data_IF_618539652118
#
_entry.id   IF_618539652118
#
_cell.length_a   1.000
_cell.length_b   1.000
_cell.length_c   1.000
_cell.angle_alpha   90.00
_cell.angle_beta   90.00
_cell.angle_gamma   90.00
#
_symmetry.space_group_name_H-M   'P 1'
#
loop_
_entity.id
_entity.type
_entity.pdbx_description
1 polymer ?
#
# COMPACT_ATOMS: atom_id res chain seq x y z
N UNK A 1 14.75 27.25 21.73
CA UNK A 1 13.06 26.66 21.71
C UNK A 1 13.79 25.62 20.02
N UNK A 2 13.82 24.67 20.03
CA UNK A 2 14.03 23.76 19.09
C UNK A 2 12.88 22.91 18.72
N UNK A 3 12.00 22.88 18.14
CA UNK A 3 11.07 21.91 17.94
C UNK A 3 11.41 20.42 17.94
N UNK A 4 11.68 19.24 18.99
CA UNK A 4 11.74 18.18 18.92
C UNK A 4 11.35 17.57 17.37
N UNK A 5 12.05 16.83 16.80
CA UNK A 5 11.35 16.31 15.73
C UNK A 5 11.13 15.23 15.58
N UNK A 6 9.70 15.05 16.58
CA UNK A 6 9.68 13.38 17.27
C UNK A 6 9.37 12.48 16.09
N UNK A 7 10.14 11.63 16.08
CA UNK A 7 10.89 10.61 14.88
C UNK A 7 9.11 10.10 14.73
N UNK A 8 8.60 10.43 13.42
CA UNK A 8 7.56 9.52 13.46
C UNK A 8 8.08 8.53 12.25
N UNK A 9 7.38 7.28 13.33
CA UNK A 9 7.80 6.04 12.95
C UNK A 9 7.25 6.35 11.77
N UNK A 10 7.07 5.35 10.12
CA UNK A 10 6.10 5.68 9.08
C UNK A 10 5.23 4.49 9.09
N UNK A 11 4.53 4.14 8.75
CA UNK A 11 3.43 2.93 8.88
C UNK A 11 4.21 1.64 8.27
N UNK A 12 3.86 0.87 8.31
CA UNK A 12 4.91 -0.25 7.71
C UNK A 12 3.87 -1.60 7.45
N UNK A 13 3.75 -1.52 6.18
CA UNK A 13 2.57 -2.82 5.51
C UNK A 13 3.26 -4.16 4.79
N UNK A 14 2.60 -5.07 5.57
CA UNK A 14 3.04 -6.64 4.96
C UNK A 14 2.06 -7.08 4.65
N UNK A 15 2.59 -7.77 3.41
CA UNK A 15 2.26 -8.64 2.59
C UNK A 15 0.94 -9.73 3.67
N UNK A 16 0.14 -10.68 3.96
CA UNK A 16 -0.68 -11.60 4.38
C UNK A 16 0.82 -12.91 4.75
N UNK A 17 1.92 -12.86 3.93
CA UNK A 17 2.81 -13.76 3.85
C UNK A 17 4.11 -12.93 4.74
N UNK A 18 3.90 -12.74 5.45
CA UNK A 18 4.87 -11.64 6.11
C UNK A 18 5.94 -11.24 5.94
N UNK A 19 6.02 -10.78 4.61
CA UNK A 19 7.17 -10.19 3.32
C UNK A 19 6.62 -8.47 3.82
N UNK A 20 7.77 -7.72 4.12
CA UNK A 20 7.37 -6.08 4.01
C UNK A 20 7.49 -5.75 2.61
N UNK A 21 6.26 -4.73 2.35
CA UNK A 21 6.15 -4.87 1.08
C UNK A 21 6.00 -3.10 0.80
N UNK A 22 5.43 -2.58 1.11
CA UNK A 22 4.93 -1.19 1.74
C UNK A 22 5.48 0.09 2.84
N UNK A 23 5.56 1.31 3.10
CA UNK A 23 5.83 1.85 3.83
C UNK A 23 5.32 3.52 3.12
N UNK A 24 4.52 4.53 4.09
CA UNK A 24 3.84 5.62 3.52
C UNK A 24 4.22 6.34 4.51
N UNK A 25 4.10 7.60 4.10
CA UNK A 25 3.94 8.75 4.95
C UNK A 25 2.91 8.70 6.56
N UNK A 26 1.43 8.40 5.54
CA UNK A 26 0.15 8.52 6.23
C UNK A 26 -0.43 7.44 6.77
N UNK A 27 -1.27 6.83 7.33
CA UNK A 27 -1.61 5.42 7.70
C UNK A 27 -2.46 5.21 6.33
N UNK A 28 -2.60 4.03 5.72
CA UNK A 28 -3.49 3.48 4.32
C UNK A 28 -5.04 4.33 4.70
N UNK A 29 -5.48 3.76 5.86
CA UNK A 29 -6.96 4.53 5.95
C UNK A 29 -7.52 5.96 6.07
N UNK A 30 -6.40 6.08 5.48
CA UNK A 30 -6.90 7.97 5.51
C UNK A 30 -6.97 8.43 4.29
N UNK A 31 -6.65 7.38 3.26
CA UNK A 31 -6.55 7.94 1.76
C UNK A 31 -8.12 7.52 1.47
N UNK A 32 -8.36 8.13 0.38
CA UNK A 32 -8.96 7.66 -0.22
C UNK A 32 -9.35 6.87 -1.09
N UNK A 33 -10.61 5.67 -1.12
CA UNK A 33 -10.70 4.37 -1.74
C UNK A 33 -11.37 4.71 -2.93
N UNK A 34 -10.80 4.21 -4.03
CA UNK A 34 -11.42 3.85 -5.33
C UNK A 34 -13.12 3.13 -5.53
N UNK A 35 -13.90 4.11 -6.13
CA UNK A 35 -15.02 2.90 -5.83
C UNK A 35 -15.31 1.98 -7.10
N UNK A 36 -14.59 1.60 -8.06
CA UNK A 36 -14.78 1.00 -8.71
C UNK A 36 -14.44 -0.50 -8.06
N UNK A 37 -13.00 -0.66 -7.30
CA UNK A 37 -12.14 -1.75 -7.50
C UNK A 37 -11.98 -1.91 -5.30
N UNK A 38 -12.36 -0.74 -5.44
CA UNK A 38 -12.30 -0.39 -3.76
C UNK A 38 -10.35 -0.44 -3.19
N UNK A 39 -9.89 -0.31 -4.33
CA UNK A 39 -8.84 0.20 -4.10
C UNK A 39 -8.40 1.35 -3.05
N UNK A 40 -7.33 1.32 -2.41
CA UNK A 40 -6.80 2.75 -1.58
C UNK A 40 -5.80 3.67 -2.70
N UNK A 41 -6.08 4.31 -2.51
CA UNK A 41 -5.49 5.54 -3.42
C UNK A 41 -4.55 6.51 -2.81
N UNK A 42 -2.97 5.64 -3.12
CA UNK A 42 -2.02 7.10 -2.55
C UNK A 42 -1.96 7.85 -3.24
N UNK A 43 -2.22 8.89 -3.36
CA UNK A 43 -1.63 10.30 -4.03
C UNK A 43 -0.28 10.80 -4.34
N UNK A 44 -0.17 11.26 -5.79
CA UNK A 44 1.05 11.19 -5.77
C UNK A 44 1.95 12.19 -4.97
N UNK A 45 1.77 13.46 -4.15
CA UNK A 45 2.11 13.58 -3.16
C UNK A 45 2.54 13.57 -2.20
N UNK A 46 1.99 11.69 -2.06
CA UNK A 46 2.39 11.47 -0.54
C UNK A 46 3.97 10.35 -1.01
N UNK A 47 4.58 10.33 0.06
CA UNK A 47 5.95 10.03 0.21
C UNK A 47 5.63 8.68 0.53
N UNK A 48 5.88 7.27 -0.11
CA UNK A 48 5.71 6.07 0.26
C UNK A 48 6.74 5.17 -0.72
N UNK A 49 7.20 4.33 0.07
CA UNK A 49 8.17 3.48 -0.66
C UNK A 49 7.72 1.53 -1.13
N UNK A 50 7.64 1.08 -2.07
CA UNK A 50 7.32 -0.11 -2.21
C UNK A 50 7.95 -1.00 -2.45
N UNK A 51 8.19 -2.42 -2.24
CA UNK A 51 8.75 -3.31 -2.19
C UNK A 51 8.70 -4.28 -2.64
N UNK A 52 7.85 -4.29 -3.80
CA UNK A 52 7.28 -5.52 -4.65
C UNK A 52 8.10 -5.37 -6.10
N UNK A 53 8.20 -6.82 -6.96
CA UNK A 53 7.79 -6.63 -8.27
C UNK A 53 7.18 -6.26 -9.03
N UNK A 54 7.36 -5.59 -10.10
CA UNK A 54 6.87 -4.76 -10.81
C UNK A 54 6.43 -5.85 -12.45
N UNK A 55 4.77 -5.82 -13.45
CA UNK A 55 4.33 -6.77 -13.98
C UNK A 55 3.46 -5.57 -14.68
N UNK A 56 3.81 -5.55 -16.33
CA UNK A 56 2.70 -4.81 -16.85
C UNK A 56 1.69 -5.72 -17.38
N UNK A 57 0.45 -5.21 -17.28
CA UNK A 57 -0.69 -5.84 -17.17
C UNK A 57 -1.42 -4.94 -18.33
N UNK A 58 -2.36 -5.42 -19.12
CA UNK A 58 -3.12 -4.66 -20.07
C UNK A 58 -4.92 -5.76 -19.81
N UNK A 59 -5.49 -4.92 -19.10
CA UNK A 59 -6.29 -5.43 -18.77
C UNK A 59 -7.91 -5.20 -20.22
N UNK A 60 -8.82 -5.93 -20.42
CA UNK A 60 -9.41 -5.69 -20.89
C UNK A 60 -11.03 -5.31 -20.55
N UNK A 61 -11.52 -4.25 -20.64
CA UNK A 61 -12.31 -3.74 -19.52
C UNK A 61 -13.88 -3.73 -20.55
N UNK A 62 -15.01 -3.42 -19.99
CA UNK A 62 -16.47 -2.84 -20.87
C UNK A 62 -16.26 -1.55 -22.02
N UNK A 63 -15.31 -0.95 -21.22
CA UNK A 63 -15.12 0.64 -21.85
C UNK A 63 -13.99 0.71 -22.96
N UNK A 64 -12.91 -0.27 -22.89
CA UNK A 64 -11.82 -0.28 -23.58
C UNK A 64 -10.46 -1.12 -23.23
N UNK A 65 -9.38 -0.53 -23.15
CA UNK A 65 -8.00 -1.77 -22.53
C UNK A 65 -7.81 -0.91 -21.55
N UNK A 66 -7.27 -1.14 -20.60
CA UNK A 66 -6.65 -0.72 -19.29
C UNK A 66 -5.03 -0.95 -19.29
N UNK A 67 -4.59 -0.26 -19.07
CA UNK A 67 -3.22 -0.44 -18.94
C UNK A 67 -2.67 0.02 -17.57
N UNK A 68 -1.60 -1.62 -16.69
CA UNK A 68 -1.72 -1.45 -15.23
C UNK A 68 -0.22 -1.89 -15.41
N UNK A 69 1.14 -1.43 -14.42
CA UNK A 69 1.55 -1.47 -13.53
C UNK A 69 1.36 -2.74 -12.29
N UNK A 70 1.15 -3.64 -12.22
CA UNK A 70 1.02 -4.05 -11.13
C UNK A 70 2.36 -5.12 -10.05
N UNK A 71 2.02 -4.45 -9.11
CA UNK A 71 3.04 -4.61 -8.26
C UNK A 71 2.79 -5.85 -7.32
N UNK A 72 3.53 -6.86 -7.63
CA UNK A 72 3.47 -8.35 -6.59
C UNK A 72 4.52 -8.21 -5.45
N UNK A 73 4.11 -8.90 -4.43
CA UNK A 73 4.52 -9.64 -3.48
C UNK A 73 5.92 -10.39 -4.16
N UNK A 74 7.18 -9.82 -3.78
CA UNK A 74 8.55 -10.34 -4.05
C UNK A 74 8.29 -12.14 -3.19
N UNK A 75 7.54 -12.54 -2.72
CA UNK A 75 7.48 -13.62 -1.83
C UNK A 75 6.78 -14.95 -2.13
N UNK A 76 5.66 -14.26 -2.54
CA UNK A 76 4.50 -14.58 -2.52
C UNK A 76 3.76 -14.85 -4.14
N UNK A 77 4.19 -13.51 -4.86
CA UNK A 77 3.75 -13.20 -6.24
C UNK A 77 2.12 -12.46 -6.11
N UNK A 78 1.89 -12.53 -5.14
CA UNK A 78 0.63 -12.25 -5.06
C UNK A 78 0.32 -10.31 -5.52
N UNK A 79 -0.97 -10.02 -6.14
CA UNK A 79 -0.86 -8.93 -6.37
C UNK A 79 -1.09 -7.96 -5.27
N UNK A 80 -0.29 -6.83 -4.89
CA UNK A 80 -1.10 -5.32 -3.61
C UNK A 80 -0.84 -4.74 -4.26
N UNK A 81 -0.63 -4.16 -4.78
CA UNK A 81 -0.60 -2.84 -5.82
C UNK A 81 -0.65 -2.61 -6.96
N UNK A 82 -0.99 -1.20 -7.78
CA UNK A 82 -0.81 -1.51 -9.26
C UNK A 82 -1.04 0.20 -9.80
N UNK A 83 -0.65 0.57 -10.44
CA UNK A 83 -0.39 1.78 -11.01
C UNK A 83 -1.00 1.76 -12.44
N UNK A 84 -2.34 3.02 -12.60
CA UNK A 84 -3.05 2.98 -14.13
C UNK A 84 -1.73 4.63 -14.99
N UNK A 85 -1.38 3.58 -15.80
CA UNK A 85 -0.05 4.86 -16.42
C UNK A 85 -0.60 6.19 -17.09
N UNK A 86 -1.90 6.51 -17.14
CA UNK A 86 -2.71 7.57 -16.82
C UNK A 86 -2.93 8.65 -16.23
N UNK A 87 -2.43 7.94 -14.51
CA UNK A 87 -2.81 8.78 -13.47
C UNK A 87 -1.55 8.61 -12.58
N UNK A 88 -0.74 9.27 -11.96
CA UNK A 88 0.15 9.29 -10.95
C UNK A 88 0.06 9.06 -9.59
N UNK A 89 -1.09 8.09 -9.18
CA UNK A 89 -1.42 7.31 -7.95
C UNK A 89 -0.67 5.84 -8.12
N UNK A 90 -0.39 5.62 -7.14
CA UNK A 90 0.07 4.19 -6.28
C UNK A 90 -1.98 3.61 -5.93
N UNK A 91 -2.28 2.53 -6.72
CA UNK A 91 -3.57 1.79 -5.88
C UNK A 91 -3.14 0.57 -5.29
N UNK A 92 -3.27 1.24 -4.09
CA UNK A 92 -2.87 -0.38 -3.00
C UNK A 92 -4.55 -1.45 -2.88
N UNK A 93 -4.19 -2.78 -3.43
CA UNK A 93 -5.53 -3.88 -3.44
C UNK A 93 -6.06 -4.01 -1.82
N UNK A 94 -7.12 -3.77 -1.67
CA UNK A 94 -7.90 -4.11 -0.33
C UNK A 94 -7.41 -5.10 0.53
N UNK A 95 -7.06 -5.17 1.42
CA UNK A 95 -6.54 -6.07 1.95
C UNK A 95 -5.61 -6.96 1.57
N UNK A 96 -4.97 -6.59 0.52
CA UNK A 96 -4.02 -7.47 0.41
C UNK A 96 -2.59 -6.78 1.15
N UNK A 97 -2.43 -5.90 1.92
CA UNK A 97 -1.56 -5.18 2.26
C UNK A 97 -2.22 -4.73 4.28
N UNK A 98 -1.31 -5.32 5.53
CA UNK A 98 -1.33 -5.48 6.41
C UNK A 98 -0.80 -4.21 7.30
N UNK A 99 -1.02 -3.65 8.36
CA UNK A 99 -0.27 -2.45 9.06
C UNK A 99 0.27 -3.04 9.73
N UNK A 100 1.41 -3.24 10.26
CA UNK A 100 2.29 -3.13 11.52
C UNK A 100 1.96 -2.86 12.40
N UNK A 101 0.93 -3.32 13.20
CA UNK A 101 0.44 -2.51 14.94
C UNK A 101 1.42 -3.28 15.62
N UNK A 102 1.98 -1.93 16.36
CA UNK A 102 3.37 -2.37 17.45
C UNK A 102 2.30 -2.17 19.01
N UNK A 103 1.28 -3.50 19.27
CA UNK A 103 0.45 -3.40 20.15
C UNK A 103 1.77 -4.07 21.28
N UNK A 104 2.01 -3.00 22.05
CA UNK A 104 2.94 -3.65 23.12
C UNK A 104 1.97 -4.55 24.26
N UNK A 105 1.88 -5.88 24.19
CA UNK A 105 1.52 -6.59 25.31
C UNK A 105 0.98 -6.65 26.54
N UNK A 106 0.30 -5.97 26.96
CA UNK A 106 -0.61 -6.02 28.16
C UNK A 106 -0.46 -7.30 28.66
N UNK A 107 0.62 -7.29 29.35
CA UNK A 107 0.56 -8.57 30.42
C UNK A 107 -1.11 -8.30 31.69
N UNK A 108 -2.09 -9.29 31.38
CA UNK A 108 -2.70 -9.66 31.97
C UNK A 108 -2.15 -10.00 33.64
N UNK A 109 -2.45 -9.30 34.68
CA UNK A 109 -2.32 -9.37 35.96
C UNK A 109 -3.04 -10.38 36.15
N UNK A 110 -2.26 -12.00 36.96
CA UNK A 110 -3.21 -12.64 37.48
C UNK A 110 -2.49 -12.36 39.49
#
# INVERSE_FOLDING_TARGET
>A
MDPQDSAINPPLYYCPCSEFTLTTSHPLSTFPIRPYDQSIIVPADVKYRIFATRHNVTLKRTEGYEQRIEWRCNRCEIPVAYEILEYPWLYVIQGALQEQTNDSVKKESV
#
